data_IF_673359282262
#
_entry.id   IF_673359282262
#
_cell.length_a   1.000
_cell.length_b   1.000
_cell.length_c   1.000
_cell.angle_alpha   90.00
_cell.angle_beta   90.00
_cell.angle_gamma   90.00
#
_symmetry.space_group_name_H-M   'P 1'
#
loop_
_entity.id
_entity.type
_entity.pdbx_description
1 polymer ?
#
# COMPACT_ATOMS: atom_id res chain seq x y z
N UNK A 1 5.94 -18.66 70.60
CA UNK A 1 6.53 -17.75 69.67
C UNK A 1 7.27 -17.76 68.59
N UNK A 2 6.28 -18.20 67.52
CA UNK A 2 6.22 -18.18 66.17
C UNK A 2 5.57 -17.31 65.21
N UNK A 3 4.74 -16.85 65.65
CA UNK A 3 3.78 -16.37 64.28
C UNK A 3 3.92 -15.13 64.48
N UNK A 4 4.61 -13.80 64.99
CA UNK A 4 4.72 -12.54 65.03
C UNK A 4 5.71 -12.14 63.50
N UNK A 5 6.82 -13.16 63.43
CA UNK A 5 7.84 -12.85 62.18
C UNK A 5 7.19 -13.28 61.18
N UNK A 6 6.24 -13.92 60.55
CA UNK A 6 4.98 -14.18 59.28
C UNK A 6 4.73 -12.68 58.71
N UNK A 7 4.02 -12.31 59.58
CA UNK A 7 3.58 -10.90 59.13
C UNK A 7 4.25 -9.96 58.91
N UNK A 8 5.46 -10.27 59.31
CA UNK A 8 6.71 -8.42 58.84
C UNK A 8 6.84 -9.21 57.64
N UNK A 9 7.23 -10.14 57.35
CA UNK A 9 7.69 -10.01 55.75
C UNK A 9 6.84 -9.89 54.37
N UNK A 10 5.28 -10.17 55.20
CA UNK A 10 4.46 -9.56 54.35
C UNK A 10 4.11 -7.83 54.35
N UNK A 11 4.30 -7.29 54.93
CA UNK A 11 4.21 -5.60 54.92
C UNK A 11 5.38 -5.24 54.29
N UNK A 12 6.76 -5.87 53.81
CA UNK A 12 7.55 -5.45 53.51
C UNK A 12 7.48 -5.81 51.83
N UNK A 13 6.60 -6.79 51.56
CA UNK A 13 6.76 -7.10 50.32
C UNK A 13 5.15 -6.22 49.42
N UNK A 14 4.94 -5.60 50.31
CA UNK A 14 3.42 -4.82 49.66
C UNK A 14 3.96 -3.39 49.40
N UNK A 15 5.39 -3.05 50.05
CA UNK A 15 6.02 -1.53 49.72
C UNK A 15 6.57 -1.54 48.18
N UNK A 16 6.57 -2.59 47.23
CA UNK A 16 7.81 -2.68 46.20
C UNK A 16 6.78 -2.76 45.14
N UNK A 17 5.30 -2.37 45.22
CA UNK A 17 4.65 -2.51 43.73
C UNK A 17 4.23 -1.20 43.72
N UNK A 18 4.67 -0.44 44.09
CA UNK A 18 4.55 1.35 43.42
C UNK A 18 5.44 2.06 42.76
N UNK A 19 6.50 1.17 42.02
CA UNK A 19 7.04 1.58 41.12
C UNK A 19 6.15 1.90 40.10
N UNK A 20 5.30 3.17 40.21
CA UNK A 20 4.60 3.55 38.86
C UNK A 20 5.41 4.45 37.98
N UNK A 21 5.82 4.02 37.18
CA UNK A 21 7.20 4.27 36.12
C UNK A 21 6.36 4.90 35.21
N UNK A 22 6.35 6.75 35.82
CA UNK A 22 5.98 7.59 34.54
C UNK A 22 5.86 7.19 33.30
N UNK A 23 5.00 6.95 32.93
CA UNK A 23 5.29 6.64 30.83
C UNK A 23 5.36 7.93 30.45
N UNK A 24 6.68 8.53 30.45
CA UNK A 24 7.78 9.48 29.84
C UNK A 24 6.84 9.95 28.50
N UNK A 25 6.29 10.06 28.11
CA UNK A 25 5.44 11.11 26.98
C UNK A 25 7.36 10.82 26.34
N UNK A 26 7.44 9.78 25.27
CA UNK A 26 8.81 10.03 24.73
C UNK A 26 9.08 11.41 24.18
N UNK A 27 9.92 12.14 24.43
CA UNK A 27 10.39 13.47 23.51
C UNK A 27 10.15 13.57 22.33
N UNK A 28 9.13 14.53 22.03
CA UNK A 28 8.03 14.58 20.81
C UNK A 28 9.58 14.58 19.59
N UNK A 29 9.64 14.06 18.48
CA UNK A 29 10.35 14.19 17.74
C UNK A 29 10.81 15.18 17.20
N UNK A 30 11.81 15.96 17.08
CA UNK A 30 12.14 17.22 16.58
C UNK A 30 11.40 17.60 15.07
N UNK A 31 11.21 18.44 14.41
CA UNK A 31 10.89 18.53 13.05
C UNK A 31 11.98 18.24 12.20
N UNK A 32 12.54 17.51 11.06
CA UNK A 32 13.74 17.86 10.08
C UNK A 32 13.90 19.24 9.59
N UNK A 33 15.11 19.37 9.32
CA UNK A 33 15.62 20.95 8.79
C UNK A 33 15.62 20.51 7.21
N UNK A 34 15.01 22.13 6.65
CA UNK A 34 15.16 21.82 5.10
C UNK A 34 16.47 21.38 4.39
N UNK A 35 17.76 21.01 5.47
CA UNK A 35 19.05 20.75 4.78
C UNK A 35 18.48 18.87 4.57
N UNK A 36 17.98 18.53 5.83
CA UNK A 36 17.59 17.17 5.93
C UNK A 36 16.46 16.71 5.27
N UNK A 37 15.29 17.57 5.04
CA UNK A 37 14.14 17.19 3.80
C UNK A 37 15.01 16.83 2.79
N UNK A 38 15.20 17.70 2.34
CA UNK A 38 16.53 17.86 0.93
C UNK A 38 17.07 16.14 0.48
N UNK A 39 17.43 16.19 1.60
CA UNK A 39 18.76 14.85 1.56
C UNK A 39 17.95 13.40 1.82
N UNK A 40 16.69 13.63 2.44
CA UNK A 40 15.92 12.51 2.52
C UNK A 40 15.05 12.06 1.14
N UNK A 41 14.79 13.37 0.53
CA UNK A 41 13.60 13.77 -0.44
C UNK A 41 15.04 12.97 -2.04
N UNK A 42 15.85 13.29 -1.75
CA UNK A 42 16.91 13.15 -3.07
C UNK A 42 17.35 11.84 -2.60
N UNK A 43 17.74 10.63 -1.34
CA UNK A 43 18.06 9.78 -0.98
C UNK A 43 16.96 8.73 -1.55
N UNK A 44 15.64 9.35 -1.59
CA UNK A 44 14.29 8.53 -1.67
C UNK A 44 14.07 8.45 -2.82
N UNK A 45 14.51 9.66 -3.81
CA UNK A 45 13.72 9.38 -5.17
C UNK A 45 15.29 8.79 -5.90
N UNK A 46 16.32 8.54 -5.24
CA UNK A 46 17.43 7.78 -6.20
C UNK A 46 16.71 6.51 -5.78
N UNK A 47 16.36 6.11 -4.70
CA UNK A 47 15.91 4.70 -4.66
C UNK A 47 14.80 4.38 -5.39
N UNK A 48 13.85 5.05 -5.25
CA UNK A 48 12.59 4.72 -6.43
C UNK A 48 13.42 4.79 -7.77
N UNK A 49 14.10 5.35 -8.03
CA UNK A 49 14.52 5.14 -9.65
C UNK A 49 15.41 3.71 -9.94
N UNK A 50 16.24 3.18 -9.14
CA UNK A 50 16.60 2.42 -9.00
C UNK A 50 16.13 0.96 -9.57
N UNK A 51 14.76 0.80 -9.49
CA UNK A 51 13.79 -0.23 -9.86
C UNK A 51 12.90 -0.11 -11.36
N UNK A 52 13.72 -0.77 -12.72
CA UNK A 52 13.31 -0.76 -13.53
C UNK A 52 12.27 -2.08 -13.82
N UNK A 53 12.15 -2.86 -13.53
CA UNK A 53 11.90 -4.45 -13.21
C UNK A 53 11.77 -4.65 -12.11
N UNK A 54 10.52 -5.60 -11.36
CA UNK A 54 10.92 -6.57 -10.71
C UNK A 54 9.88 -8.22 -11.20
N UNK A 55 10.26 -8.86 -10.24
CA UNK A 55 9.51 -10.31 -10.45
C UNK A 55 9.36 -10.71 -9.12
N UNK A 56 8.52 -11.09 -7.75
CA UNK A 56 8.85 -11.89 -6.80
C UNK A 56 7.35 -12.41 -6.33
N UNK A 57 7.49 -12.99 -5.03
CA UNK A 57 6.39 -13.90 -4.82
C UNK A 57 6.57 -13.97 -3.02
N UNK A 58 5.17 -14.18 -2.58
CA UNK A 58 4.96 -14.13 -1.62
C UNK A 58 3.45 -14.35 -1.16
N UNK A 59 3.33 -13.80 -0.07
CA UNK A 59 1.66 -13.83 0.56
C UNK A 59 0.96 -12.61 0.43
N UNK A 60 -0.16 -12.74 -0.10
CA UNK A 60 -1.19 -11.39 0.27
C UNK A 60 -2.16 -12.05 1.49
N UNK A 61 -2.23 -11.03 2.45
CA UNK A 61 -3.09 -11.08 3.98
C UNK A 61 -4.53 -10.05 3.66
N UNK A 62 -5.19 -10.42 4.18
CA UNK A 62 -6.48 -9.36 3.65
C UNK A 62 -7.27 -9.36 5.11
N UNK A 63 -6.88 -8.66 6.21
CA UNK A 63 -8.03 -8.68 7.29
C UNK A 63 -8.83 -7.24 7.83
N UNK A 64 -10.06 -8.02 7.85
CA UNK A 64 -11.14 -6.88 8.07
C UNK A 64 -11.90 -7.29 9.26
N UNK A 65 -12.72 -6.27 10.21
CA UNK A 65 -13.34 -6.28 10.92
C UNK A 65 -13.64 -7.72 11.62
N UNK A 66 -13.78 -8.83 10.45
CA UNK A 66 -15.01 -10.23 11.01
C UNK A 66 -14.49 -10.94 9.53
N UNK A 67 -13.46 -10.84 9.06
CA UNK A 67 -12.60 -11.86 7.83
C UNK A 67 -11.29 -11.53 7.58
N UNK A 68 -10.40 -12.71 7.63
CA UNK A 68 -9.12 -12.94 7.14
C UNK A 68 -9.30 -14.06 6.28
N UNK A 69 -8.54 -13.90 4.78
CA UNK A 69 -7.87 -13.84 4.22
C UNK A 69 -6.79 -14.22 4.01
N UNK A 70 -6.11 -15.02 3.27
CA UNK A 70 -4.32 -15.30 2.93
C UNK A 70 -4.25 -15.98 1.51
N UNK A 71 -3.42 -15.17 0.81
CA UNK A 71 -3.17 -16.44 -0.87
C UNK A 71 -1.79 -15.99 -1.08
N UNK A 72 -1.24 -16.78 -1.75
CA UNK A 72 -0.05 -16.86 -2.13
C UNK A 72 -0.05 -16.05 -3.37
N UNK A 73 1.19 -15.25 -3.80
CA UNK A 73 0.70 -14.19 -4.66
C UNK A 73 2.29 -13.80 -5.47
N UNK A 74 2.04 -13.95 -6.68
CA UNK A 74 2.94 -13.35 -7.79
C UNK A 74 2.70 -12.14 -8.15
N UNK A 75 4.10 -11.41 -8.73
CA UNK A 75 3.93 -9.89 -9.14
C UNK A 75 5.09 -9.56 -9.65
N UNK A 76 4.45 -8.94 -10.74
CA UNK A 76 5.84 -8.83 -11.64
C UNK A 76 5.77 -7.04 -12.09
N UNK A 77 6.80 -6.59 -12.00
CA UNK A 77 6.60 -4.93 -12.42
C UNK A 77 7.40 -4.29 -13.59
N UNK A 78 7.45 -3.66 -14.30
CA UNK A 78 8.07 -2.82 -15.17
C UNK A 78 7.97 -1.27 -15.35
N UNK A 79 8.53 -0.27 -15.08
CA UNK A 79 8.58 1.11 -14.45
C UNK A 79 8.23 1.88 -15.90
N UNK A 80 8.59 1.55 -17.24
CA UNK A 80 8.55 2.39 -18.42
C UNK A 80 8.34 0.97 -19.94
N UNK A 81 7.24 1.01 -19.89
CA UNK A 81 6.18 1.56 -19.58
C UNK A 81 5.26 1.05 -18.55
N UNK A 82 4.52 1.59 -17.62
CA UNK A 82 4.21 1.46 -16.13
C UNK A 82 3.32 0.22 -16.37
N UNK A 83 3.35 -1.17 -16.18
CA UNK A 83 3.03 -2.27 -15.77
C UNK A 83 2.76 -3.19 -15.23
N UNK A 84 2.27 -3.57 -14.47
CA UNK A 84 2.27 -4.60 -13.27
C UNK A 84 1.33 -5.69 -13.41
N UNK A 85 2.01 -6.75 -13.18
CA UNK A 85 1.20 -8.45 -13.48
C UNK A 85 0.90 -8.83 -11.68
N UNK A 86 -0.15 -8.67 -11.12
CA UNK A 86 -0.52 -9.60 -10.08
C UNK A 86 -1.28 -10.73 -10.28
N UNK A 87 -0.87 -11.90 -9.84
CA UNK A 87 -1.59 -12.82 -9.59
C UNK A 87 -1.90 -13.81 -8.62
N UNK A 88 -3.04 -13.65 -8.21
CA UNK A 88 -3.43 -14.26 -7.07
C UNK A 88 -4.19 -15.99 -6.75
N UNK A 89 -3.66 -16.91 -6.23
CA UNK A 89 -3.89 -18.29 -6.26
C UNK A 89 -3.55 -18.67 -4.81
N UNK A 90 -5.08 -19.93 -4.91
CA UNK A 90 -5.25 -20.71 -3.55
C UNK A 90 -4.32 -21.28 -3.43
N UNK A 91 -3.78 -21.51 -2.13
CA UNK A 91 -2.79 -22.51 -1.42
C UNK A 91 -2.57 -23.43 -1.85
N UNK A 92 -4.08 -24.09 -2.82
CA UNK A 92 -4.03 -25.73 -3.54
C UNK A 92 -3.56 -25.55 -5.25
N UNK A 93 -2.83 -24.40 -5.97
CA UNK A 93 -2.28 -23.84 -6.95
C UNK A 93 -3.84 -23.08 -7.71
N UNK A 94 -4.73 -23.03 -7.45
CA UNK A 94 -5.97 -22.62 -8.43
C UNK A 94 -5.88 -21.31 -8.67
N UNK A 95 -5.75 -20.92 -9.65
CA UNK A 95 -6.29 -19.13 -10.19
C UNK A 95 -7.45 -18.84 -9.15
N UNK A 96 -7.18 -17.87 -8.52
CA UNK A 96 -8.31 -17.08 -7.93
C UNK A 96 -8.81 -15.77 -8.76
N UNK A 97 -7.51 -14.92 -8.66
CA UNK A 97 -7.55 -13.64 -9.42
C UNK A 97 -6.05 -12.84 -10.41
N UNK A 98 -6.22 -12.68 -11.68
CA UNK A 98 -5.21 -11.91 -12.27
C UNK A 98 -5.56 -10.29 -12.73
N UNK A 99 -4.56 -9.65 -11.86
CA UNK A 99 -4.83 -8.30 -12.57
C UNK A 99 -3.79 -7.56 -13.07
N UNK A 100 -4.06 -6.74 -14.33
CA UNK A 100 -2.77 -6.25 -15.04
C UNK A 100 -3.62 -4.56 -14.95
N UNK A 101 -2.54 -3.97 -14.33
CA UNK A 101 -2.15 -2.45 -14.03
C UNK A 101 -1.51 -1.76 -14.97
N UNK A 102 -2.22 -1.27 -15.48
CA UNK A 102 -1.43 0.29 -16.96
C UNK A 102 -1.21 1.87 -16.62
N UNK A 103 -0.76 2.21 -16.75
CA UNK A 103 -1.03 3.89 -16.40
C UNK A 103 -2.01 4.18 -16.41
N UNK A 104 -3.18 3.86 -17.31
CA UNK A 104 -3.95 4.59 -17.42
C UNK A 104 -5.80 3.36 -17.22
N UNK A 105 -5.33 2.22 -16.49
CA UNK A 105 -6.20 1.49 -16.13
C UNK A 105 -5.95 0.29 -15.65
N UNK A 106 -7.13 -0.70 -15.25
CA UNK A 106 -7.35 -1.99 -14.58
C UNK A 106 -7.74 -2.93 -16.19
N UNK A 107 -7.65 -3.67 -15.56
CA UNK A 107 -8.14 -5.18 -15.79
C UNK A 107 -7.84 -6.41 -14.61
N UNK A 108 -8.72 -6.80 -14.46
CA UNK A 108 -9.36 -8.10 -13.33
C UNK A 108 -9.47 -8.96 -13.46
N UNK A 109 -8.99 -10.35 -13.97
CA UNK A 109 -10.07 -11.37 -14.69
C UNK A 109 -10.29 -12.43 -12.80
N UNK A 110 -11.70 -12.65 -12.47
CA UNK A 110 -11.87 -13.36 -11.43
C UNK A 110 -12.29 -14.71 -11.68
N UNK A 111 -11.03 -15.41 -11.40
CA UNK A 111 -12.17 -16.61 -11.95
C UNK A 111 -12.93 -17.55 -11.31
N UNK A 112 -13.31 -17.26 -10.42
CA UNK A 112 -14.47 -17.89 -9.53
C UNK A 112 -16.05 -17.40 -9.80
N UNK A 113 -15.86 -15.81 -10.53
CA UNK A 113 -17.04 -15.31 -11.38
C UNK A 113 -17.37 -15.46 -12.83
N UNK A 114 -16.50 -16.06 -13.27
CA UNK A 114 -16.25 -16.31 -14.74
C UNK A 114 -16.24 -15.08 -15.54
N UNK A 115 -15.67 -14.01 -14.88
CA UNK A 115 -16.13 -12.27 -14.82
C UNK A 115 -14.73 -11.47 -15.15
N UNK A 116 -14.55 -10.83 -16.08
CA UNK A 116 -13.20 -9.90 -16.27
C UNK A 116 -13.48 -8.54 -16.18
N UNK A 117 -13.12 -7.77 -15.47
CA UNK A 117 -13.39 -6.15 -15.24
C UNK A 117 -12.28 -4.98 -15.99
N UNK A 118 -12.63 -4.28 -16.36
CA UNK A 118 -11.88 -2.91 -16.97
C UNK A 118 -12.59 -1.73 -16.43
N UNK A 119 -11.70 -1.15 -16.07
CA UNK A 119 -11.49 0.41 -15.66
C UNK A 119 -10.76 1.29 -14.44
N UNK A 120 -10.95 1.98 -14.02
CA UNK A 120 -9.98 2.50 -13.23
C UNK A 120 -10.14 2.10 -11.56
N UNK A 121 -9.17 1.83 -10.68
CA UNK A 121 -8.81 1.79 -9.86
C UNK A 121 -9.48 2.31 -8.80
N UNK A 122 -10.01 3.61 -8.71
CA UNK A 122 -11.32 4.07 -8.00
C UNK A 122 -12.60 3.18 -7.99
N UNK A 123 -13.05 3.40 -9.42
CA UNK A 123 -14.57 3.14 -9.81
C UNK A 123 -14.33 1.28 -8.90
N UNK A 124 -13.02 0.30 -9.54
CA UNK A 124 -12.97 -0.56 -8.70
C UNK A 124 -13.12 -0.84 -7.36
N UNK A 125 -12.80 0.01 -6.72
CA UNK A 125 -12.96 -0.04 -5.12
C UNK A 125 -14.23 0.55 -4.95
N UNK A 126 -14.45 0.98 -5.19
CA UNK A 126 -16.02 1.67 -4.70
C UNK A 126 -16.97 0.03 -5.22
N UNK A 127 -16.95 -0.24 -5.88
CA UNK A 127 -17.57 -1.72 -6.25
C UNK A 127 -17.12 -3.02 -5.17
N UNK A 128 -16.10 -2.51 -4.55
CA UNK A 128 -15.52 -3.67 -3.67
C UNK A 128 -14.61 -4.59 -4.62
N UNK A 129 -14.61 -4.81 -5.75
CA UNK A 129 -13.55 -5.48 -6.78
C UNK A 129 -11.96 -5.06 -6.34
N UNK A 130 -11.50 -4.05 -5.58
CA UNK A 130 -10.48 -3.65 -5.01
C UNK A 130 -10.65 -3.32 -3.53
N UNK A 131 -9.63 -4.11 -3.19
CA UNK A 131 -9.95 -3.29 -1.16
C UNK A 131 -9.66 -2.09 -1.11
N UNK A 132 -8.83 -1.34 -1.54
CA UNK A 132 -8.36 -0.08 -1.56
C UNK A 132 -8.17 0.42 -2.66
N UNK A 133 -8.25 2.09 -2.74
CA UNK A 133 -8.43 2.90 -3.79
C UNK A 133 -7.11 3.31 -4.00
N UNK A 134 -6.03 2.39 -4.64
CA UNK A 134 -4.63 2.84 -4.74
C UNK A 134 -4.73 3.05 -6.46
N UNK A 135 -3.95 4.19 -6.88
CA UNK A 135 -3.43 4.51 -8.16
C UNK A 135 -2.44 3.56 -8.71
N UNK A 136 -2.25 3.60 -9.83
CA UNK A 136 -1.19 2.33 -10.92
C UNK A 136 0.21 2.77 -9.80
N UNK A 137 0.44 3.80 -10.34
CA UNK A 137 1.80 4.32 -9.15
C UNK A 137 1.90 4.00 -7.74
N UNK A 138 0.73 3.77 -7.30
CA UNK A 138 1.04 3.82 -5.61
C UNK A 138 0.96 2.03 -5.53
N UNK A 139 0.62 1.31 -6.44
CA UNK A 139 -0.02 0.10 -6.75
C UNK A 139 1.67 -0.48 -7.04
N UNK A 140 2.13 0.25 -7.72
CA UNK A 140 3.86 -0.12 -8.06
C UNK A 140 4.81 -0.09 -7.02
N UNK A 141 4.62 1.20 -5.93
CA UNK A 141 5.31 0.86 -4.71
C UNK A 141 4.74 0.38 -4.00
N UNK A 142 3.97 -0.15 -4.00
CA UNK A 142 2.87 -1.42 -3.21
C UNK A 142 4.27 -2.51 -3.71
N UNK A 143 3.73 -2.94 -4.53
CA UNK A 143 4.49 -4.23 -5.27
C UNK A 143 6.21 -4.34 -4.77
N UNK A 144 6.33 -3.36 -5.76
CA UNK A 144 7.93 -2.99 -5.59
C UNK A 144 8.62 -2.89 -4.28
N UNK A 145 8.06 -2.16 -2.96
CA UNK A 145 8.45 -2.75 -1.51
C UNK A 145 9.11 -1.51 -0.89
N UNK A 146 8.21 -0.46 -1.78
CA UNK A 146 9.34 1.32 -1.23
C UNK A 146 8.20 2.49 -1.81
N UNK A 147 8.53 3.55 -1.34
CA UNK A 147 7.75 4.47 -1.59
C UNK A 147 7.82 4.95 -3.48
N UNK A 148 6.83 5.62 -4.05
CA UNK A 148 7.07 5.89 -5.30
C UNK A 148 7.01 7.29 -5.34
N UNK A 149 7.64 8.30 -5.92
CA UNK A 149 8.38 9.41 -5.45
C UNK A 149 8.27 10.23 -6.79
N UNK A 150 8.38 9.52 -8.15
CA UNK A 150 8.18 10.58 -9.29
C UNK A 150 6.96 11.18 -9.25
N UNK A 151 7.11 12.65 -9.87
CA UNK A 151 6.18 13.74 -10.01
C UNK A 151 6.04 14.03 -8.44
N UNK A 152 6.44 13.47 -7.25
CA UNK A 152 6.55 14.25 -6.19
C UNK A 152 7.27 15.63 -5.69
N UNK A 153 7.68 17.09 -5.13
CA UNK A 153 8.29 17.99 -4.94
C UNK A 153 8.31 17.66 -2.97
N UNK A 154 9.00 17.71 -2.80
CA UNK A 154 9.39 17.99 -0.73
C UNK A 154 8.66 19.63 -0.59
N UNK A 155 7.90 19.39 0.52
CA UNK A 155 7.50 20.52 1.22
C UNK A 155 8.08 20.44 2.66
N UNK A 156 8.24 21.79 2.84
CA UNK A 156 9.11 22.41 4.54
C UNK A 156 7.79 22.79 4.89
N UNK A 157 7.69 21.68 5.53
CA UNK A 157 6.19 22.01 6.61
C UNK A 157 6.43 21.58 8.05
N UNK A 158 7.44 21.37 8.11
CA UNK A 158 8.17 20.85 9.78
C UNK A 158 7.43 19.68 10.56
N UNK A 159 7.27 18.68 9.15
CA UNK A 159 6.50 17.45 9.71
C UNK A 159 7.84 16.40 10.76
N UNK A 160 7.44 16.39 11.81
CA UNK A 160 8.03 15.30 13.00
C UNK A 160 8.45 13.87 12.13
N UNK A 161 9.95 13.88 11.81
CA UNK A 161 10.20 12.69 11.64
C UNK A 161 9.95 12.53 9.79
N UNK A 162 9.47 13.74 9.17
CA UNK A 162 9.03 13.14 8.28
C UNK A 162 9.15 14.26 6.84
N UNK A 163 8.72 14.05 6.24
CA UNK A 163 8.53 14.76 4.75
C UNK A 163 7.55 14.59 4.10
N UNK A 164 6.64 16.08 3.97
CA UNK A 164 5.37 15.93 3.15
C UNK A 164 6.39 16.42 1.79
N UNK A 165 4.92 15.94 0.69
CA UNK A 165 4.95 15.67 -0.09
C UNK A 165 4.25 16.74 -1.11
N UNK A 166 4.10 17.03 -2.55
CA UNK A 166 3.44 18.23 -2.58
C UNK A 166 3.59 16.80 -4.00
N UNK A 167 1.87 16.50 -4.53
CA UNK A 167 1.67 16.16 -5.84
C UNK A 167 0.16 16.33 -6.08
N UNK A 168 -0.82 15.27 -6.84
CA UNK A 168 -1.97 15.49 -7.00
C UNK A 168 -2.88 14.78 -5.44
N UNK A 169 -2.31 14.25 -5.02
CA UNK A 169 -3.16 14.13 -3.35
C UNK A 169 -2.52 13.93 -2.35
N UNK A 170 -1.60 14.94 -2.56
CA UNK A 170 -0.52 15.03 -1.09
C UNK A 170 0.01 13.50 -0.48
N UNK A 171 1.07 13.65 -0.14
CA UNK A 171 1.80 12.23 0.90
C UNK A 171 2.68 13.02 1.68
N UNK A 172 2.74 12.08 2.79
CA UNK A 172 3.20 12.20 4.12
C UNK A 172 4.77 11.01 4.42
N UNK A 173 5.79 11.47 3.82
CA UNK A 173 6.32 9.47 4.54
C UNK A 173 7.30 10.43 5.68
N UNK A 174 6.81 9.03 6.79
CA UNK A 174 7.76 9.01 7.91
C UNK A 174 9.43 7.97 7.53
N UNK A 175 10.28 9.01 8.68
CA UNK A 175 11.71 8.10 8.33
C UNK A 175 12.47 7.64 9.44
N UNK A 176 13.25 6.69 9.22
CA UNK A 176 13.86 6.06 10.52
C UNK A 176 15.29 6.47 10.07
N UNK A 177 16.41 7.79 9.98
CA UNK A 177 17.21 7.94 9.28
C UNK A 177 16.88 8.34 7.79
N UNK A 178 17.29 7.71 7.22
CA UNK A 178 16.96 8.21 5.47
C UNK A 178 15.68 7.14 4.71
N UNK A 179 15.69 5.71 5.96
CA UNK A 179 15.31 4.64 5.15
C UNK A 179 13.53 5.46 5.45
N UNK A 180 12.74 4.61 4.79
CA UNK A 180 10.92 5.03 4.93
C UNK A 180 9.68 4.36 5.59
N UNK A 181 9.42 4.73 6.81
CA UNK A 181 8.83 3.71 7.65
C UNK A 181 7.38 3.59 7.54
N UNK A 182 6.44 4.78 6.85
CA UNK A 182 5.78 4.49 6.33
C UNK A 182 5.05 6.00 5.71
N UNK A 183 4.09 5.69 4.72
CA UNK A 183 3.46 6.42 3.85
C UNK A 183 2.76 6.93 4.22
N UNK A 184 1.76 7.94 4.23
CA UNK A 184 0.30 8.81 4.45
C UNK A 184 -0.11 9.30 3.18
N UNK A 185 -1.43 8.36 2.44
CA UNK A 185 -2.01 9.13 1.90
C UNK A 185 -3.47 9.79 2.17
N UNK A 186 -3.59 11.35 2.63
CA UNK A 186 -4.37 11.78 3.44
C UNK A 186 -5.92 11.72 2.89
N UNK A 187 -5.37 12.32 1.20
CA UNK A 187 -6.60 12.35 0.77
C UNK A 187 -7.59 10.88 0.70
N UNK A 188 -6.63 9.82 1.12
CA UNK A 188 -7.25 8.58 0.51
C UNK A 188 -8.23 7.78 1.95
N UNK A 189 -7.54 8.17 3.07
CA UNK A 189 -7.38 7.85 4.42
C UNK A 189 -6.48 6.01 4.35
N UNK A 190 -5.44 6.47 3.84
CA UNK A 190 -4.15 5.17 3.82
C UNK A 190 -3.24 5.36 4.43
N UNK A 191 -2.77 4.59 5.16
CA UNK A 191 -1.51 4.62 5.59
C UNK A 191 -0.66 3.22 5.17
N UNK A 192 0.37 3.36 4.51
CA UNK A 192 1.27 2.32 3.84
C UNK A 192 2.05 2.15 5.17
N UNK A 193 2.55 1.47 5.50
CA UNK A 193 3.98 0.75 6.28
C UNK A 193 5.18 -0.47 6.03
N UNK A 194 5.90 -0.10 5.87
CA UNK A 194 7.09 -0.55 5.06
C UNK A 194 8.28 -1.45 6.51
N UNK A 195 8.12 -2.71 6.62
CA UNK A 195 8.86 -3.43 7.47
C UNK A 195 9.92 -4.23 6.62
N UNK A 196 11.31 -4.21 7.91
CA UNK A 196 12.14 -5.24 7.26
C UNK A 196 12.67 -4.62 5.57
N UNK A 197 13.12 -3.94 5.75
CA UNK A 197 13.68 -3.34 4.75
C UNK A 197 14.86 -3.86 3.88
N UNK A 198 15.22 -4.63 3.14
CA UNK A 198 16.42 -5.64 2.59
C UNK A 198 16.97 -4.28 0.99
N UNK A 199 18.25 -4.92 0.84
CA UNK A 199 18.67 -4.75 -0.19
C UNK A 199 18.98 -5.96 -1.33
N UNK A 200 18.25 -6.29 -2.24
CA UNK A 200 18.75 -7.01 -3.43
C UNK A 200 19.03 -6.36 -4.81
N UNK A 201 20.50 -6.39 -5.18
CA UNK A 201 21.48 -6.35 -6.03
C UNK A 201 21.54 -4.78 -6.04
N UNK A 202 21.61 -4.06 -4.74
CA UNK A 202 21.61 -2.45 -4.59
C UNK A 202 20.02 -1.77 -4.41
N UNK A 203 19.25 -2.59 -4.71
CA UNK A 203 17.79 -2.02 -4.36
C UNK A 203 17.05 -2.32 -3.08
N UNK A 204 16.49 -1.22 -2.57
CA UNK A 204 16.01 -1.19 -1.22
C UNK A 204 14.65 -1.64 -1.75
N UNK A 205 14.12 -2.18 -1.03
CA UNK A 205 12.88 -2.79 -0.75
C UNK A 205 12.61 -3.52 0.82
N UNK A 206 10.82 -3.31 1.07
CA UNK A 206 10.40 -3.84 2.29
C UNK A 206 10.38 -5.04 2.04
N UNK A 207 10.61 -6.36 2.81
CA UNK A 207 10.29 -7.81 3.24
C UNK A 207 8.32 -7.76 3.09
N UNK A 208 7.85 -6.94 4.61
CA UNK A 208 6.51 -6.75 4.27
C UNK A 208 5.93 -5.03 4.16
N UNK A 209 4.92 -5.12 3.33
CA UNK A 209 4.18 -3.85 3.20
C UNK A 209 2.72 -4.22 3.66
N UNK A 210 2.33 -3.00 4.41
CA UNK A 210 0.84 -3.59 5.49
C UNK A 210 0.00 -2.23 4.65
N UNK A 211 -1.17 -2.11 4.51
CA UNK A 211 -1.72 -1.05 3.93
C UNK A 211 -2.71 -0.98 4.57
N UNK A 212 -3.12 0.09 5.53
CA UNK A 212 -4.43 0.16 6.65
C UNK A 212 -5.10 1.07 5.94
N UNK A 213 -6.16 1.25 5.74
CA UNK A 213 -7.30 1.81 5.58
C UNK A 213 -8.05 2.50 6.82
N UNK A 214 -7.60 3.72 7.03
CA UNK A 214 -7.90 4.71 8.16
C UNK A 214 -9.65 4.77 8.68
N UNK A 215 -10.59 4.30 7.70
CA UNK A 215 -11.80 4.57 7.64
C UNK A 215 -12.48 3.67 7.97
N UNK A 216 -12.04 2.27 7.71
CA UNK A 216 -12.55 1.08 8.00
C UNK A 216 -11.63 0.37 8.73
N UNK A 217 -10.46 0.43 8.80
CA UNK A 217 -9.65 -0.58 9.46
C UNK A 217 -9.92 -1.72 8.49
N UNK A 218 -9.57 -2.06 7.24
CA UNK A 218 -9.15 -3.06 6.25
C UNK A 218 -7.51 -2.86 6.43
N UNK A 219 -7.36 -4.01 6.42
CA UNK A 219 -5.75 -3.85 6.51
C UNK A 219 -5.36 -5.10 5.27
N UNK A 220 -4.46 -4.71 4.29
CA UNK A 220 -3.77 -5.39 2.94
C UNK A 220 -2.39 -5.50 3.46
N UNK A 221 -1.83 -6.93 3.59
CA UNK A 221 -0.46 -6.75 4.10
C UNK A 221 0.39 -8.08 2.93
N UNK A 222 1.54 -7.62 2.12
CA UNK A 222 2.05 -8.22 1.48
C UNK A 222 3.31 -8.59 2.00
N UNK A 223 3.31 -10.26 2.47
CA UNK A 223 4.65 -10.31 3.19
C UNK A 223 5.74 -11.30 1.83
N UNK A 224 6.91 -10.62 1.36
CA UNK A 224 7.14 -11.01 0.32
C UNK A 224 7.96 -12.40 0.53
N UNK A 225 8.58 -13.64 -0.14
CA UNK A 225 9.99 -14.24 -0.13
C UNK A 225 10.37 -14.57 -1.11
N UNK A 226 10.30 -14.04 -1.78
CA UNK A 226 11.63 -13.52 -3.25
C UNK A 226 11.25 -12.38 -3.60
N UNK A 227 12.48 -11.92 -4.00
CA UNK A 227 12.36 -10.63 -5.28
C UNK A 227 13.93 -10.66 -6.08
N UNK A 228 13.04 -10.32 -7.06
CA UNK A 228 14.68 -9.97 -8.11
C UNK A 228 13.86 -9.00 -8.92
N UNK A 229 15.25 -8.21 -8.78
CA UNK A 229 15.23 -6.57 -9.19
C UNK A 229 16.40 -6.46 -10.91
N UNK A 230 15.62 -5.59 -11.77
CA UNK A 230 15.99 -5.23 -13.01
C UNK A 230 16.67 -6.85 -13.70
N UNK A 231 16.02 -7.57 -13.84
CA UNK A 231 16.25 -9.14 -14.72
C UNK A 231 15.12 -8.16 -16.11
N UNK A 232 15.62 -8.90 -17.05
CA UNK A 232 15.07 -8.47 -18.41
C UNK A 232 13.31 -9.09 -18.46
N UNK A 233 12.68 -8.88 -18.90
CA UNK A 233 11.41 -9.02 -18.93
C UNK A 233 11.08 -9.08 -19.99
N UNK A 234 10.51 -10.23 -20.72
CA UNK A 234 9.28 -10.50 -22.16
C UNK A 234 8.21 -9.48 -21.91
N UNK A 235 7.89 -8.57 -22.96
CA UNK A 235 5.97 -8.41 -23.32
C UNK A 235 5.38 -9.26 -23.44
N UNK A 236 5.25 -10.57 -23.57
CA UNK A 236 4.28 -11.49 -23.47
C UNK A 236 3.79 -11.69 -21.65
N UNK A 237 5.07 -11.14 -20.67
CA UNK A 237 4.47 -11.79 -19.62
C UNK A 237 3.67 -10.53 -18.51
N UNK A 238 3.06 -10.06 -19.32
CA UNK A 238 2.31 -8.76 -19.43
C UNK A 238 1.18 -8.94 -20.49
N UNK A 239 0.64 -10.11 -20.76
CA UNK A 239 -0.44 -10.59 -21.58
C UNK A 239 -1.22 -11.18 -20.64
N UNK A 240 -2.48 -11.23 -20.31
CA UNK A 240 -3.67 -11.82 -19.44
C UNK A 240 -4.49 -12.61 -20.68
N UNK A 241 -4.51 -14.04 -20.70
CA UNK A 241 -5.40 -14.51 -21.46
C UNK A 241 -6.71 -14.50 -20.65
N UNK A 242 -7.83 -14.03 -21.48
CA UNK A 242 -8.80 -14.36 -21.08
C UNK A 242 -9.28 -15.42 -21.19
N UNK A 243 -9.98 -16.52 -20.10
CA UNK A 243 -10.45 -17.69 -20.61
C UNK A 243 -11.87 -17.46 -21.44
N UNK A 244 -12.13 -18.49 -22.13
CA UNK A 244 -13.80 -18.55 -23.03
C UNK A 244 -14.82 -18.47 -21.96
N UNK A 245 -15.51 -18.01 -22.63
CA UNK A 245 -16.75 -17.55 -22.06
C UNK A 245 -16.95 -16.67 -20.53
N UNK A 246 -15.90 -15.86 -20.37
CA UNK A 246 -15.78 -14.86 -19.86
C UNK A 246 -16.17 -14.04 -19.87
N UNK A 247 -17.33 -13.49 -19.06
CA UNK A 247 -18.07 -12.15 -19.21
C UNK A 247 -17.21 -11.11 -18.74
N UNK A 248 -17.52 -10.21 -20.04
CA UNK A 248 -16.69 -8.26 -19.50
C UNK A 248 -18.14 -7.44 -19.01
N UNK A 249 -17.02 -6.92 -17.60
CA UNK A 249 -17.85 -5.52 -17.21
C UNK A 249 -16.74 -4.44 -17.19
N UNK A 250 -17.26 -3.69 -18.12
CA UNK A 250 -16.61 -2.45 -17.79
C UNK A 250 -17.47 -1.25 -16.69
N UNK A 251 -16.36 -1.29 -15.81
CA UNK A 251 -16.30 -0.23 -14.76
C UNK A 251 -16.11 1.40 -14.84
N UNK A 252 -17.20 1.99 -14.65
CA UNK A 252 -17.07 3.30 -14.63
C UNK A 252 -17.38 4.25 -13.74
N UNK A 253 -16.55 5.17 -13.78
CA UNK A 253 -17.18 6.28 -12.50
C UNK A 253 -18.46 7.12 -12.67
N UNK A 254 -19.50 6.29 -12.05
CA UNK A 254 -20.66 7.08 -11.76
C UNK A 254 -21.05 8.62 -11.29
N UNK A 255 -19.81 9.11 -10.97
CA UNK A 255 -19.46 10.38 -10.94
C UNK A 255 -19.94 11.42 -12.42
N UNK A 256 -20.90 11.39 -13.00
CA UNK A 256 -21.55 12.37 -13.86
C UNK A 256 -22.61 12.13 -14.46
N UNK A 257 -23.41 12.45 -14.12
CA UNK A 257 -24.93 13.06 -14.46
C UNK A 257 -25.22 13.18 -15.73
N UNK A 258 -26.55 11.89 -16.24
CA UNK A 258 -26.70 12.15 -17.15
C UNK A 258 -26.78 13.44 -18.04
N UNK A 259 -26.12 14.25 -18.99
CA UNK A 259 -27.24 14.78 -19.53
C UNK A 259 -28.20 15.20 -19.40
N UNK A 260 -28.95 15.94 -19.13
CA UNK A 260 -30.46 15.83 -19.54
C UNK A 260 -30.64 16.40 -20.80
N UNK A 261 -31.52 15.12 -21.55
CA UNK A 261 -31.52 15.93 -22.72
C UNK A 261 -32.39 17.64 -23.10
N UNK A 262 -31.57 18.52 -23.56
CA UNK A 262 -32.48 19.68 -23.58
C UNK A 262 -33.93 19.72 -23.60
N UNK A 263 -34.62 19.76 -23.26
CA UNK A 263 -35.98 19.41 -23.88
C UNK A 263 -36.50 20.94 -24.94
N UNK A 264 -36.94 20.66 -26.36
CA UNK A 264 -37.24 21.41 -26.92
C UNK A 264 -37.18 22.63 -27.23
N UNK A 265 -36.65 23.72 -28.24
CA UNK A 265 -37.55 24.68 -28.26
C UNK A 265 -38.31 24.51 -29.50
N UNK A 266 -39.25 24.21 -29.06
CA UNK A 266 -40.60 24.05 -29.41
C UNK A 266 -41.65 25.00 -28.93
N UNK A 267 -41.29 26.49 -28.77
CA UNK A 267 -42.88 26.80 -29.15
C UNK A 267 -42.53 28.76 -29.28
N UNK A 268 -42.70 29.01 -30.44
CA UNK A 268 -43.49 30.85 -30.08
C UNK A 268 -42.62 31.83 -30.92
N UNK A 269 -43.38 32.06 -32.04
CA UNK A 269 -43.43 33.10 -33.36
C UNK A 269 -42.00 33.32 -34.02
#
# INVERSE_FOLDING_TARGET
>A
MKSTLFLLSLYVFSLSLQSCASIGLAPGKKPLSDQEISDAFSHLSREDLKAETFFGTGQLIVEGRDSYSKAPILFIGRRHPLELRIEITHPWGKPLANMLVRKNGFLLVAFQESKYYVGDGAAMSRQGLLPLQLSPVELWGVARGYPFLEGFKPVFDGIPDGIGLKGEYGKVIRLDGLNPVSALLPEKEVEIAYDGLASGVGVAFAKEIRITSIRDGLTVTVKREQMEVNTALSDDIFRIEIPEGYEKVNIRNSAGKPDSPRPDDSDGL
#
